data_IF_100499664143
#
_entry.id   IF_100499664143
#
_cell.length_a   1.000
_cell.length_b   1.000
_cell.length_c   1.000
_cell.angle_alpha   90.00
_cell.angle_beta   90.00
_cell.angle_gamma   90.00
#
_symmetry.space_group_name_H-M   'P 1'
#
loop_
_entity.id
_entity.type
_entity.pdbx_description
1 polymer ?
#
# COMPACT_ATOMS: atom_id res chain seq x y z
N UNK A 1 -17.96 16.55 -0.28
CA UNK A 1 -16.42 16.71 -1.24
C UNK A 1 -15.57 15.62 -0.64
N UNK A 2 -15.07 14.78 -1.31
CA UNK A 2 -14.00 13.85 -1.16
C UNK A 2 -12.67 13.86 -0.33
N UNK A 3 -12.10 13.93 1.14
CA UNK A 3 -11.35 14.39 1.79
C UNK A 3 -9.80 13.69 1.13
N UNK A 4 -9.62 14.17 -0.59
CA UNK A 4 -8.48 14.48 -1.50
C UNK A 4 -7.18 14.62 -0.73
N UNK A 5 -7.59 15.11 0.73
CA UNK A 5 -5.75 15.30 1.57
C UNK A 5 -5.59 13.99 1.94
N UNK A 6 -5.88 12.68 2.01
CA UNK A 6 -5.29 11.74 2.91
C UNK A 6 -4.26 10.66 1.53
N UNK A 7 -5.39 11.35 0.04
CA UNK A 7 -4.85 10.32 -0.72
C UNK A 7 -3.43 10.80 -1.39
N UNK A 8 -2.80 12.47 -1.03
CA UNK A 8 -1.61 12.76 -1.66
C UNK A 8 -0.51 11.99 -0.24
N UNK A 9 -0.98 11.82 1.31
CA UNK A 9 -0.17 11.65 2.07
C UNK A 9 -0.49 10.11 1.80
N UNK A 10 -1.27 9.22 1.53
CA UNK A 10 -0.91 7.94 1.33
C UNK A 10 0.12 7.24 0.47
N UNK A 11 -0.41 8.10 -0.36
CA UNK A 11 1.02 8.20 -1.81
C UNK A 11 1.89 8.23 -1.35
N UNK A 12 2.31 9.35 -0.99
CA UNK A 12 3.61 9.65 0.06
C UNK A 12 4.44 8.72 0.74
N UNK A 13 3.11 8.44 1.80
CA UNK A 13 3.95 7.08 2.79
C UNK A 13 4.05 6.14 1.86
N UNK A 14 3.93 5.33 1.08
CA UNK A 14 3.68 4.00 0.08
C UNK A 14 4.82 4.23 -0.63
N UNK A 15 5.25 5.70 -1.39
CA UNK A 15 6.34 6.02 -2.02
C UNK A 15 7.78 6.01 -1.12
N UNK A 16 7.63 6.24 0.10
CA UNK A 16 8.57 6.70 1.07
C UNK A 16 9.21 5.08 1.20
N UNK A 17 8.23 4.46 1.80
CA UNK A 17 8.32 2.83 1.97
C UNK A 17 9.47 2.11 1.00
N UNK A 18 8.32 2.05 -0.30
CA UNK A 18 8.86 1.44 -1.57
C UNK A 18 10.84 2.29 -1.55
N UNK A 19 10.68 3.45 -1.86
CA UNK A 19 11.95 3.98 -1.88
C UNK A 19 13.30 3.74 -0.64
N UNK A 20 12.46 3.47 0.84
CA UNK A 20 13.07 3.47 2.09
C UNK A 20 14.91 2.73 1.72
N UNK A 21 15.28 2.13 0.23
CA UNK A 21 15.98 1.73 0.07
C UNK A 21 16.19 1.88 -1.66
N UNK A 22 17.18 1.89 -2.22
CA UNK A 22 17.33 2.67 -3.30
C UNK A 22 17.55 1.08 -4.21
N UNK A 23 18.09 -0.04 -3.68
CA UNK A 23 18.19 -1.21 -4.43
C UNK A 23 17.14 -1.73 -4.57
N UNK A 24 16.15 -1.61 -3.93
CA UNK A 24 14.56 -1.93 -3.94
C UNK A 24 14.34 -1.19 -5.10
N UNK A 25 14.42 0.06 -5.28
CA UNK A 25 13.70 0.91 -6.50
C UNK A 25 14.34 0.56 -7.76
N UNK A 26 15.74 -0.13 -8.23
CA UNK A 26 16.25 -0.51 -9.20
C UNK A 26 15.96 -1.69 -9.55
N UNK A 27 15.45 -2.66 -8.53
CA UNK A 27 15.20 -4.16 -8.80
C UNK A 27 13.94 -4.06 -9.25
N UNK A 28 12.91 -2.75 -8.51
CA UNK A 28 11.34 -3.11 -9.33
C UNK A 28 11.53 -2.13 -10.87
N UNK A 29 12.21 -1.37 -10.77
CA UNK A 29 12.58 -0.64 -12.09
C UNK A 29 13.03 -1.91 -12.95
N UNK A 30 13.81 -2.43 -12.75
CA UNK A 30 14.35 -3.60 -13.68
C UNK A 30 13.08 -4.90 -14.03
N UNK A 31 12.17 -4.77 -12.79
CA UNK A 31 11.35 -6.11 -12.60
C UNK A 31 10.30 -5.32 -14.02
N UNK A 32 9.89 -4.61 -13.63
CA UNK A 32 8.55 -3.45 -14.65
C UNK A 32 8.83 -3.35 -16.07
N UNK A 33 9.93 -3.24 -16.73
CA UNK A 33 11.25 -3.34 -17.38
C UNK A 33 11.00 -4.41 -18.32
N UNK A 34 11.49 -5.64 -17.84
CA UNK A 34 11.23 -7.27 -18.64
C UNK A 34 9.75 -7.38 -18.17
N UNK A 35 9.03 -7.04 -17.60
CA UNK A 35 8.45 -7.92 -17.76
C UNK A 35 6.81 -7.28 -18.63
N UNK A 36 7.60 -5.70 -19.25
CA UNK A 36 7.14 -5.39 -19.99
C UNK A 36 5.45 -4.72 -19.49
N UNK A 37 5.86 -4.15 -18.64
CA UNK A 37 4.76 -3.10 -17.46
C UNK A 37 3.78 -2.36 -18.57
N UNK A 38 3.42 -1.59 -18.81
CA UNK A 38 2.66 -0.69 -19.74
C UNK A 38 3.54 0.82 -20.01
N UNK A 39 3.98 0.99 -21.13
CA UNK A 39 4.61 2.19 -21.31
C UNK A 39 4.71 3.47 -20.24
N UNK A 40 3.14 3.23 -19.32
CA UNK A 40 3.20 4.18 -18.87
C UNK A 40 3.01 4.13 -17.45
N UNK A 41 3.22 2.60 -16.70
CA UNK A 41 3.25 2.14 -15.95
C UNK A 41 4.46 2.04 -15.06
N UNK A 42 4.70 3.32 -14.29
CA UNK A 42 5.63 3.48 -12.99
C UNK A 42 5.48 3.23 -11.43
N UNK A 43 7.02 2.94 -10.94
CA UNK A 43 6.35 2.63 -9.44
C UNK A 43 5.70 3.62 -8.74
N UNK A 44 5.75 4.81 -9.77
CA UNK A 44 4.75 6.25 -8.68
C UNK A 44 3.42 6.05 -9.15
N UNK A 45 3.28 5.11 -10.82
CA UNK A 45 1.84 5.02 -10.68
C UNK A 45 1.29 3.93 -10.07
N UNK A 46 1.71 2.90 -9.74
CA UNK A 46 1.29 1.92 -8.71
C UNK A 46 1.09 2.14 -7.46
N UNK A 47 2.01 3.34 -6.60
CA UNK A 47 1.73 3.97 -5.71
C UNK A 47 0.69 4.78 -5.78
N UNK A 48 0.13 5.41 -6.71
CA UNK A 48 -0.80 6.45 -7.29
C UNK A 48 -2.38 5.47 -6.91
N UNK A 49 -2.36 4.44 -7.90
CA UNK A 49 -2.77 3.19 -7.77
C UNK A 49 -3.64 3.22 -6.26
N UNK A 50 -2.21 1.87 -5.53
CA UNK A 50 -2.33 1.58 -4.30
C UNK A 50 -3.20 2.63 -3.08
N UNK A 51 -3.00 3.95 -3.56
CA UNK A 51 -2.98 4.87 -2.39
C UNK A 51 -4.88 5.14 -2.19
N UNK A 52 -4.71 5.18 -3.65
CA UNK A 52 -6.43 5.20 -4.34
C UNK A 52 -6.99 4.52 -3.60
N UNK A 53 -7.04 2.74 -3.95
CA UNK A 53 -7.40 2.16 -3.20
C UNK A 53 -7.46 1.55 -1.43
N UNK A 54 -6.53 2.54 -0.94
CA UNK A 54 -6.18 2.35 0.80
C UNK A 54 -7.58 3.60 1.00
N UNK A 55 -7.51 4.70 0.22
CA UNK A 55 -8.60 5.84 0.79
C UNK A 55 -9.39 5.71 0.13
N UNK A 56 -10.09 4.63 -0.11
CA UNK A 56 -11.45 4.40 -0.50
C UNK A 56 -12.01 3.42 0.29
N UNK A 57 -11.30 2.32 0.91
CA UNK A 57 -11.60 1.45 1.76
C UNK A 57 -11.33 2.13 3.19
N UNK A 58 -10.48 3.32 3.28
CA UNK A 58 -10.85 3.77 4.73
C UNK A 58 -12.09 4.66 4.35
N UNK A 59 -12.71 4.89 3.43
CA UNK A 59 -13.42 5.80 3.54
C UNK A 59 -14.59 5.42 3.93
N UNK A 60 -14.81 4.24 3.13
CA UNK A 60 -15.65 3.33 3.51
C UNK A 60 -16.21 2.42 4.90
N UNK A 61 -14.68 2.09 5.52
CA UNK A 61 -15.15 1.15 7.11
C UNK A 61 -15.77 2.24 7.91
N UNK A 62 -15.53 3.23 8.00
CA UNK A 62 -16.16 3.86 8.77
C UNK A 62 -15.42 3.49 10.81
N UNK A 63 -14.58 2.76 10.74
CA UNK A 63 -14.73 2.25 12.10
C UNK A 63 -13.63 2.74 12.42
N UNK A 64 -13.44 3.22 13.67
CA UNK A 64 -12.85 3.91 14.28
C UNK A 64 -11.58 3.22 15.26
N UNK A 65 -11.80 2.18 15.25
CA UNK A 65 -11.05 0.99 16.36
C UNK A 65 -9.45 0.14 15.33
N UNK A 66 -9.19 1.08 14.17
CA UNK A 66 -8.52 0.84 12.95
C UNK A 66 -7.68 1.58 13.17
N UNK A 67 -6.08 1.26 13.77
CA UNK A 67 -5.14 2.09 13.47
C UNK A 67 -4.64 2.63 12.03
N UNK A 68 -5.47 3.26 11.26
CA UNK A 68 -5.14 3.42 10.23
C UNK A 68 -3.90 3.80 9.16
N UNK A 69 -2.91 4.57 10.40
CA UNK A 69 -1.45 4.41 10.07
C UNK A 69 -0.79 3.21 9.93
N UNK A 70 -0.94 1.73 11.19
CA UNK A 70 -0.15 0.63 10.95
C UNK A 70 -1.02 0.11 9.70
N UNK A 71 -2.03 0.13 9.68
CA UNK A 71 -2.57 -0.51 8.16
C UNK A 71 -2.05 -0.03 7.01
N UNK A 72 -1.77 1.23 7.27
CA UNK A 72 -0.94 1.55 5.81
C UNK A 72 0.62 1.43 5.86
N UNK A 73 1.39 1.34 6.55
CA UNK A 73 2.24 1.08 6.95
C UNK A 73 2.66 -0.67 6.50
N UNK A 74 1.69 -1.84 7.06
CA UNK A 74 1.28 -2.82 6.80
C UNK A 74 1.19 -3.18 5.18
N UNK A 75 0.12 -2.30 4.58
CA UNK A 75 -0.31 -2.78 3.26
C UNK A 75 1.07 -1.97 2.44
N UNK A 76 2.02 -1.25 2.82
CA UNK A 76 3.25 -0.71 2.17
C UNK A 76 4.14 -2.05 2.03
N UNK A 77 4.48 -2.24 2.88
CA UNK A 77 5.15 -3.32 3.37
C UNK A 77 4.98 -4.61 2.03
N UNK A 78 3.98 -5.14 2.36
CA UNK A 78 3.29 -6.16 1.49
C UNK A 78 3.20 -5.88 -0.16
N UNK A 79 2.61 -4.52 -0.30
CA UNK A 79 2.87 -3.78 -1.80
C UNK A 79 4.35 -3.97 -2.66
N UNK A 80 5.48 -3.69 -1.38
CA UNK A 80 6.75 -3.73 -1.57
C UNK A 80 7.16 -4.87 -2.17
N UNK A 81 6.73 -6.04 -0.77
CA UNK A 81 7.78 -7.64 -1.39
C UNK A 81 6.88 -7.79 -2.23
N UNK A 82 5.42 -7.49 -3.09
CA UNK A 82 4.45 -8.12 -3.97
C UNK A 82 5.44 -7.48 -5.28
N UNK A 83 5.81 -6.45 -5.37
CA UNK A 83 6.72 -5.67 -6.72
C UNK A 83 8.00 -6.27 -6.48
N UNK A 84 8.80 -7.17 -5.40
CA UNK A 84 10.02 -7.12 -5.67
C UNK A 84 9.53 -8.91 -5.67
N UNK A 85 8.97 -9.55 -5.62
CA UNK A 85 8.49 -10.65 -5.97
C UNK A 85 8.25 -10.79 -7.73
N UNK A 86 8.34 -9.93 -8.42
CA UNK A 86 8.18 -9.75 -9.83
C UNK A 86 6.50 -9.76 -10.05
N UNK A 87 5.61 -9.59 -9.67
CA UNK A 87 4.40 -9.58 -10.20
C UNK A 87 3.96 -7.50 -9.44
N UNK A 88 2.71 -7.73 -11.00
CA UNK A 88 1.96 -6.48 -10.78
C UNK A 88 0.93 -6.45 -10.15
N UNK A 89 0.69 -6.12 -8.87
CA UNK A 89 -0.95 -6.25 -8.17
C UNK A 89 -1.97 -5.44 -8.68
N UNK A 90 -2.59 -6.24 -9.10
CA UNK A 90 -3.66 -5.75 -9.84
C UNK A 90 -4.76 -5.04 -8.68
N UNK A 91 -6.06 -4.80 -8.81
CA UNK A 91 -6.67 -3.81 -8.07
C UNK A 91 -7.46 -5.01 -7.06
N UNK A 92 -7.69 -5.84 -7.82
CA UNK A 92 -8.54 -7.20 -6.24
C UNK A 92 -6.82 -7.64 -5.72
N UNK A 93 -6.08 -7.45 -5.98
CA UNK A 93 -4.54 -7.88 -5.09
C UNK A 93 -4.80 -7.18 -3.99
N UNK A 94 -4.77 -5.82 -4.50
CA UNK A 94 -4.43 -4.51 -3.87
C UNK A 94 -5.47 -4.34 -2.31
N UNK A 95 -6.94 -4.66 -3.06
CA UNK A 95 -8.11 -4.80 -1.76
C UNK A 95 -7.41 -6.02 -0.98
N UNK A 96 -7.56 -6.89 -1.56
CA UNK A 96 -6.89 -8.28 -0.66
C UNK A 96 -5.76 -7.67 0.28
N UNK A 97 -4.48 -7.06 0.30
CA UNK A 97 -3.59 -6.24 0.83
C UNK A 97 -3.91 -5.48 2.13
N UNK A 98 -4.88 -4.35 1.33
CA UNK A 98 -5.77 -3.53 2.80
C UNK A 98 -6.38 -3.87 3.36
N UNK A 99 -7.04 -5.12 3.22
CA UNK A 99 -7.99 -5.86 3.96
C UNK A 99 -7.15 -6.63 4.73
N UNK A 100 -5.98 -7.21 4.85
CA UNK A 100 -5.17 -8.37 5.32
C UNK A 100 -4.22 -6.96 6.59
N UNK A 101 -3.84 -6.09 6.00
CA UNK A 101 -3.53 -4.80 6.70
C UNK A 101 -3.84 -4.38 7.44
N UNK A 102 -5.71 -4.50 7.24
CA UNK A 102 -6.55 -3.88 8.52
C UNK A 102 -6.69 -4.74 9.73
N UNK A 103 -7.13 -6.31 9.34
CA UNK A 103 -6.91 -7.22 10.12
C UNK A 103 -5.72 -6.94 11.20
N UNK A 104 -4.31 -7.18 10.23
CA UNK A 104 -3.04 -7.13 11.40
C UNK A 104 -3.19 -5.95 12.25
N UNK A 105 -3.42 -4.78 11.22
CA UNK A 105 -3.34 -3.28 12.87
C UNK A 105 -4.51 -3.82 13.58
N UNK A 106 -5.62 -4.07 13.51
CA UNK A 106 -6.56 -4.83 14.34
C UNK A 106 -6.18 -5.33 15.79
N UNK A 107 -5.63 -6.29 15.39
CA UNK A 107 -5.07 -7.57 16.18
C UNK A 107 -4.10 -6.92 17.16
N UNK A 108 -2.89 -6.04 16.46
CA UNK A 108 -2.15 -5.27 17.63
C UNK A 108 -2.46 -4.36 18.62
N UNK A 109 -3.69 -3.97 18.36
CA UNK A 109 -4.52 -3.03 19.07
C UNK A 109 -5.57 -3.90 20.76
N UNK A 110 -5.34 -5.04 20.02
CA UNK A 110 -5.91 -6.37 20.85
C UNK A 110 -5.04 -6.83 22.11
N UNK A 111 -3.54 -6.63 21.09
CA UNK A 111 -3.03 -7.56 22.23
C UNK A 111 -2.48 -6.36 23.26
N UNK A 112 -2.36 -5.06 22.86
CA UNK A 112 -2.20 -4.06 23.68
C UNK A 112 -3.20 -4.03 24.80
N UNK A 113 -4.10 -3.87 24.44
CA UNK A 113 -5.45 -3.71 25.60
C UNK A 113 -5.52 -5.16 26.93
N UNK A 114 -4.61 -5.96 26.57
CA UNK A 114 -4.89 -7.74 27.43
C UNK A 114 -3.42 -7.43 28.54
N UNK A 115 -3.00 -6.83 28.22
CA UNK A 115 -1.91 -6.22 29.05
C UNK A 115 -1.65 -5.38 30.35
#
# INVERSE_FOLDING_TARGET
>A
MTNTAYYGEIAAKLSAHLHKNPDHVTRISQIMDKQKYGSDDTILTVCAEAARVFDQIEDLSSEHLIDWHLASDNYANQLLDHLLAGSKPHIVDMISMVARSIEQARDSHFQVSRK
#
